data_IF_120019237707
#
_entry.id   IF_120019237707
#
_cell.length_a   1.000
_cell.length_b   1.000
_cell.length_c   1.000
_cell.angle_alpha   90.00
_cell.angle_beta   90.00
_cell.angle_gamma   90.00
#
_symmetry.space_group_name_H-M   'P 1'
#
loop_
_entity.id
_entity.type
_entity.pdbx_description
1 polymer ?
#
# COMPACT_ATOMS: atom_id res chain seq x y z
N UNK A 1 9.14 -23.09 -14.09
CA UNK A 1 8.28 -22.36 -13.89
C UNK A 1 8.52 -21.03 -14.87
N UNK A 2 7.40 -20.07 -15.39
CA UNK A 2 7.73 -18.37 -15.77
C UNK A 2 7.41 -17.60 -14.90
N UNK A 3 8.66 -17.09 -15.15
CA UNK A 3 8.63 -15.33 -14.67
C UNK A 3 7.31 -14.77 -14.41
N UNK A 4 6.76 -14.04 -13.54
CA UNK A 4 5.68 -13.39 -13.09
C UNK A 4 6.18 -11.70 -13.39
N UNK A 5 5.45 -11.07 -13.70
CA UNK A 5 5.91 -9.51 -13.66
C UNK A 5 4.79 -8.93 -13.47
N UNK A 6 4.73 -7.88 -12.25
CA UNK A 6 3.77 -6.99 -11.86
C UNK A 6 4.69 -5.52 -11.67
N UNK A 7 3.04 -4.70 -11.54
CA UNK A 7 3.40 -3.34 -12.01
C UNK A 7 2.89 -2.63 -10.88
N UNK A 8 3.61 -1.71 -10.02
CA UNK A 8 2.87 -0.54 -8.79
C UNK A 8 2.05 0.38 -9.75
N UNK A 9 0.75 0.37 -9.10
CA UNK A 9 -0.08 1.36 -9.70
C UNK A 9 0.33 2.77 -9.61
N UNK A 10 1.12 3.27 -8.61
CA UNK A 10 1.84 4.78 -8.50
C UNK A 10 1.81 5.75 -9.99
N UNK A 11 2.61 4.50 -10.72
CA UNK A 11 3.16 5.59 -11.91
C UNK A 11 2.08 5.87 -12.53
N UNK A 12 0.82 5.07 -12.37
CA UNK A 12 -0.57 5.90 -12.87
C UNK A 12 -1.24 7.12 -12.08
N UNK A 13 -1.69 8.32 -13.18
CA UNK A 13 -2.13 9.25 -12.45
C UNK A 13 -3.86 9.05 -12.24
N UNK A 14 -4.35 7.91 -13.35
CA UNK A 14 -5.42 7.26 -13.70
C UNK A 14 -6.50 6.95 -12.29
N UNK A 15 -7.45 6.78 -12.17
CA UNK A 15 -8.04 6.14 -11.04
C UNK A 15 -7.95 4.76 -11.63
N UNK A 16 -8.20 3.97 -10.08
CA UNK A 16 -7.55 2.67 -9.90
C UNK A 16 -7.85 1.58 -11.26
N UNK A 17 -9.08 1.71 -11.06
CA UNK A 17 -10.31 0.82 -11.85
C UNK A 17 -9.37 0.91 -13.65
N UNK A 18 -9.17 2.34 -13.90
CA UNK A 18 -8.04 2.13 -15.34
C UNK A 18 -7.32 2.05 -14.98
N UNK A 19 -6.72 1.80 -14.09
CA UNK A 19 -4.85 1.68 -14.01
C UNK A 19 -5.13 0.07 -14.20
N UNK A 20 -6.05 -0.48 -13.63
CA UNK A 20 -5.95 -2.35 -13.33
C UNK A 20 -6.08 -2.56 -14.92
N UNK A 21 -7.04 -1.91 -15.92
CA UNK A 21 -7.51 -2.17 -17.07
C UNK A 21 -5.69 -2.06 -17.93
N UNK A 22 -5.20 -0.91 -17.61
CA UNK A 22 -3.88 -0.36 -18.21
C UNK A 22 -3.14 -1.57 -18.01
N UNK A 23 -3.09 -2.03 -16.81
CA UNK A 23 -1.59 -2.54 -16.53
C UNK A 23 -1.56 -4.09 -17.14
N UNK A 24 -3.37 -4.26 -17.34
CA UNK A 24 -3.67 -6.08 -17.75
C UNK A 24 -3.20 -5.90 -19.48
N UNK A 25 -3.70 -5.09 -20.02
CA UNK A 25 -3.46 -4.40 -21.57
C UNK A 25 -1.67 -4.35 -21.62
N UNK A 26 -0.62 -3.87 -20.66
CA UNK A 26 0.61 -4.06 -21.20
C UNK A 26 0.74 -5.48 -20.44
N UNK A 27 0.20 -6.38 -20.07
CA UNK A 27 0.78 -7.85 -20.44
C UNK A 27 0.89 -7.97 -18.92
N UNK A 28 1.14 -7.70 -18.06
CA UNK A 28 1.58 -7.51 -16.60
C UNK A 28 0.81 -9.17 -16.01
N UNK A 29 1.53 -9.87 -14.98
CA UNK A 29 0.78 -10.57 -14.59
C UNK A 29 -0.09 -10.27 -13.10
N UNK A 30 0.61 -8.97 -12.00
CA UNK A 30 0.19 -8.55 -10.97
C UNK A 30 0.39 -7.37 -11.17
N UNK A 31 -0.22 -6.47 -10.15
CA UNK A 31 -0.76 -5.51 -9.53
C UNK A 31 -0.23 -5.16 -8.45
N UNK A 32 0.79 -4.22 -7.85
CA UNK A 32 0.77 -3.81 -6.66
C UNK A 32 -0.13 -2.65 -6.40
N UNK A 33 -1.00 -2.40 -5.61
CA UNK A 33 -1.67 -1.05 -5.50
C UNK A 33 -0.58 -0.05 -4.15
N UNK A 34 -0.67 0.88 -4.78
CA UNK A 34 -0.09 2.07 -3.80
C UNK A 34 -1.30 2.50 -3.32
N UNK A 35 -1.83 2.79 -2.02
CA UNK A 35 -3.06 2.76 -1.22
C UNK A 35 -3.73 4.31 -1.51
N UNK A 36 -3.23 5.48 -1.92
CA UNK A 36 -3.39 6.35 -2.05
C UNK A 36 -4.21 6.77 -3.93
N UNK A 37 -3.73 5.72 -4.50
CA UNK A 37 -4.62 5.45 -5.76
C UNK A 37 -6.00 4.90 -5.38
N UNK A 38 -6.96 4.66 -4.31
CA UNK A 38 -7.45 3.72 -3.71
C UNK A 38 -8.83 5.12 -3.07
N UNK A 39 -7.84 6.35 -2.08
CA UNK A 39 -8.89 6.95 -1.59
C UNK A 39 -7.21 7.82 -0.77
N UNK A 40 -7.21 8.60 -0.14
CA UNK A 40 -6.85 9.57 0.68
C UNK A 40 -6.52 8.45 1.88
N UNK A 41 -7.48 7.92 2.25
CA UNK A 41 -7.14 6.93 3.76
C UNK A 41 -8.25 5.56 3.19
N UNK A 42 -7.33 4.45 3.32
CA UNK A 42 -7.98 3.12 2.83
C UNK A 42 -9.29 2.51 4.47
N UNK A 43 -9.13 3.26 5.10
CA UNK A 43 -10.66 3.37 6.43
C UNK A 43 -12.10 4.11 5.56
N UNK A 44 -11.28 4.38 4.72
CA UNK A 44 -12.74 5.50 3.96
C UNK A 44 -13.20 4.96 2.74
N UNK A 45 -12.36 3.50 2.89
CA UNK A 45 -12.53 2.53 1.01
C UNK A 45 -13.48 1.61 1.87
N UNK A 46 -15.34 1.75 1.58
CA UNK A 46 -15.91 0.98 1.98
C UNK A 46 -16.00 -0.97 1.56
N UNK A 47 -16.13 -1.52 2.18
CA UNK A 47 -15.80 -3.04 2.15
C UNK A 47 -16.66 -3.51 0.36
N UNK A 48 -17.62 -2.82 0.25
CA UNK A 48 -18.07 -2.72 -1.24
C UNK A 48 -16.80 -2.52 -2.49
N UNK A 49 -16.86 -1.72 -1.90
CA UNK A 49 -15.82 -0.95 -3.30
C UNK A 49 -14.61 -1.62 -3.52
N UNK A 50 -13.85 -2.24 -1.87
CA UNK A 50 -12.79 -3.40 -1.78
C UNK A 50 -12.93 -4.67 -2.80
N UNK A 51 -14.40 -5.07 -3.04
CA UNK A 51 -14.94 -6.20 -3.52
C UNK A 51 -14.78 -5.85 -4.99
N UNK A 52 -15.52 -4.92 -5.09
CA UNK A 52 -15.75 -4.20 -6.57
C UNK A 52 -14.16 -4.20 -7.43
N UNK A 53 -13.10 -3.76 -6.96
CA UNK A 53 -11.35 -3.51 -7.22
C UNK A 53 -10.92 -4.54 -7.61
N UNK A 54 -10.75 -5.77 -6.03
CA UNK A 54 -10.61 -6.90 -6.32
C UNK A 54 -11.32 -8.15 -8.07
N UNK A 55 -12.74 -7.64 -7.84
CA UNK A 55 -13.19 -8.27 -8.93
C UNK A 55 -12.69 -7.91 -10.25
N UNK A 56 -12.41 -6.46 -10.58
CA UNK A 56 -12.13 -5.86 -11.39
C UNK A 56 -10.57 -6.28 -12.09
N UNK A 57 -9.65 -6.59 -11.04
CA UNK A 57 -8.31 -7.22 -11.09
C UNK A 57 -8.54 -8.60 -11.97
N UNK A 58 -9.64 -9.84 -11.02
CA UNK A 58 -9.15 -10.74 -11.38
C UNK A 58 -10.21 -11.10 -12.96
N UNK A 59 -10.81 -10.47 -13.31
CA UNK A 59 -12.12 -10.17 -14.33
C UNK A 59 -10.62 -9.64 -15.55
N UNK A 60 -9.86 -8.71 -15.01
CA UNK A 60 -9.05 -8.22 -15.94
C UNK A 60 -7.76 -9.35 -16.23
N UNK A 61 -7.68 -10.49 -15.58
CA UNK A 61 -6.46 -11.77 -15.82
C UNK A 61 -5.22 -10.93 -14.45
N UNK A 62 -5.95 -10.18 -13.97
CA UNK A 62 -4.24 -9.77 -13.21
C UNK A 62 -4.38 -10.41 -11.59
N UNK A 63 -3.22 -10.46 -10.73
CA UNK A 63 -3.37 -10.98 -9.57
C UNK A 63 -2.91 -9.80 -8.69
N UNK A 64 -3.72 -9.32 -8.08
CA UNK A 64 -3.01 -8.43 -7.14
C UNK A 64 -2.37 -8.70 -5.93
N UNK A 65 -0.98 -8.35 -6.30
CA UNK A 65 -0.06 -9.08 -5.66
C UNK A 65 -0.29 -8.57 -3.57
N UNK A 66 -0.37 -6.83 -3.73
CA UNK A 66 -0.76 -6.70 -2.40
C UNK A 66 -0.04 -5.22 -2.55
N UNK A 67 -0.14 -4.56 -1.53
CA UNK A 67 0.42 -3.04 -1.24
C UNK A 67 1.88 -2.38 -1.64
N UNK A 68 2.11 -1.54 -2.05
CA UNK A 68 3.23 -0.91 -2.31
C UNK A 68 3.28 0.55 -2.00
N UNK A 69 4.21 1.77 -1.30
CA UNK A 69 4.24 3.07 -1.03
C UNK A 69 3.40 3.01 0.03
N UNK A 70 3.69 2.38 1.20
CA UNK A 70 2.46 1.94 2.16
C UNK A 70 2.55 3.91 2.83
N UNK A 71 2.22 3.78 3.95
CA UNK A 71 2.13 5.22 5.02
C UNK A 71 2.62 6.43 3.95
N UNK A 72 2.56 6.69 2.85
CA UNK A 72 2.81 8.40 2.09
C UNK A 72 0.90 8.75 2.17
N UNK A 73 0.22 8.06 2.49
CA UNK A 73 -0.91 8.49 2.83
C UNK A 73 -2.21 7.46 3.84
N UNK A 74 -2.66 8.08 4.91
CA UNK A 74 -2.72 10.06 5.26
C UNK A 74 -1.78 10.60 5.99
N UNK A 75 -1.89 11.67 5.59
CA UNK A 75 -0.69 12.67 6.15
C UNK A 75 0.05 12.41 7.97
N UNK A 76 0.54 12.40 8.30
CA UNK A 76 1.18 12.39 9.71
C UNK A 76 1.40 10.81 10.39
N UNK A 77 1.79 10.08 9.22
CA UNK A 77 1.74 8.77 9.45
C UNK A 77 3.43 8.62 9.88
N UNK A 78 4.27 7.97 10.42
CA UNK A 78 5.73 7.64 10.17
C UNK A 78 6.09 6.62 11.44
N UNK A 79 6.97 5.81 10.99
CA UNK A 79 7.00 4.14 11.91
C UNK A 79 8.28 4.67 12.80
N UNK A 80 9.09 5.60 12.67
CA UNK A 80 10.28 5.97 13.72
C UNK A 80 10.07 6.95 14.09
N UNK A 81 9.10 7.66 14.49
CA UNK A 81 8.54 9.17 15.21
C UNK A 81 9.26 8.76 16.46
N UNK A 82 9.77 10.13 16.82
CA UNK A 82 10.04 10.41 18.55
C UNK A 82 8.57 10.43 19.36
N UNK A 83 7.65 10.71 18.73
CA UNK A 83 5.94 10.84 18.91
C UNK A 83 5.62 9.75 19.44
N UNK A 84 5.23 9.19 20.15
CA UNK A 84 4.45 7.80 20.40
C UNK A 84 3.06 8.31 19.92
N UNK A 85 2.31 9.04 20.04
CA UNK A 85 0.75 9.58 19.65
C UNK A 85 0.97 9.19 18.11
N UNK A 86 2.05 9.60 17.03
CA UNK A 86 2.21 8.89 15.76
C UNK A 86 2.26 7.60 15.27
N UNK A 87 3.61 7.11 16.39
CA UNK A 87 3.58 5.78 15.99
C UNK A 87 2.46 4.90 16.72
N UNK A 88 1.85 5.09 17.11
CA UNK A 88 0.36 4.54 17.84
C UNK A 88 -0.67 4.65 16.37
N UNK A 89 -1.18 6.03 16.30
CA UNK A 89 -1.11 6.16 14.47
C UNK A 89 -0.78 5.12 13.72
N UNK A 90 0.28 5.39 13.40
CA UNK A 90 0.60 4.53 12.22
C UNK A 90 0.65 2.83 12.55
N UNK A 91 0.89 2.41 13.78
CA UNK A 91 0.26 1.10 13.79
C UNK A 91 -1.13 0.80 13.58
N UNK A 92 -2.09 1.44 14.15
CA UNK A 92 -3.34 1.37 13.76
C UNK A 92 -3.79 1.76 12.49
N UNK A 93 -2.70 2.21 11.76
CA UNK A 93 -3.13 2.53 10.14
C UNK A 93 -2.33 1.35 9.48
N UNK A 94 -1.36 0.37 10.12
CA UNK A 94 -0.88 -0.41 9.28
C UNK A 94 -2.08 -1.65 9.55
N UNK A 95 -2.91 -1.92 10.58
CA UNK A 95 -3.96 -2.48 10.27
C UNK A 95 -4.77 -2.79 9.65
N UNK A 96 -5.04 -1.74 9.37
CA UNK A 96 -6.13 -1.06 8.47
C UNK A 96 -5.84 -1.64 7.01
N UNK A 97 -4.44 -1.29 6.53
CA UNK A 97 -4.16 -1.73 5.38
C UNK A 97 -3.77 -3.06 5.37
N UNK A 98 -3.53 -3.91 6.40
CA UNK A 98 -3.58 -5.50 6.39
C UNK A 98 -5.22 -5.81 6.25
N UNK A 99 -6.12 -4.80 6.67
CA UNK A 99 -7.61 -5.73 6.65
C UNK A 99 -7.76 -5.38 4.81
N UNK A 100 -7.51 -4.24 4.53
CA UNK A 100 -7.38 -3.45 3.03
C UNK A 100 -6.67 -4.37 2.09
N UNK A 101 -5.47 -4.76 2.24
CA UNK A 101 -4.75 -5.82 1.30
C UNK A 101 -5.47 -7.36 1.63
N UNK A 102 -5.90 -7.74 2.43
CA UNK A 102 -6.50 -9.15 2.27
C UNK A 102 -7.92 -9.09 1.87
N UNK A 103 -8.62 -7.91 1.84
CA UNK A 103 -9.90 -7.74 1.06
C UNK A 103 -9.82 -7.60 -0.53
N UNK A 104 -8.75 -7.06 -0.67
CA UNK A 104 -7.90 -7.21 -1.97
C UNK A 104 -7.63 -8.67 -2.81
N UNK A 105 -7.21 -9.31 -1.59
CA UNK A 105 -6.69 -10.48 -2.19
C UNK A 105 -5.14 -10.49 -2.38
N UNK A 106 -4.38 -9.35 -1.70
CA UNK A 106 -3.18 -9.14 -2.01
C UNK A 106 -2.85 -10.32 -0.47
N UNK A 107 -1.37 -10.71 -0.38
CA UNK A 107 -0.75 -11.44 0.29
C UNK A 107 0.70 -10.60 0.55
N UNK A 108 1.26 -9.27 -0.27
CA UNK A 108 2.24 -8.44 0.44
C UNK A 108 1.96 -7.32 0.67
N UNK A 109 2.74 -6.62 1.70
CA UNK A 109 2.80 -5.20 2.61
C UNK A 109 4.16 -4.96 2.07
N UNK A 110 4.21 -3.83 1.02
CA UNK A 110 5.83 -3.15 1.03
C UNK A 110 6.12 -1.90 1.50
N UNK A 111 6.83 -1.49 2.51
CA UNK A 111 7.34 -0.23 2.65
C UNK A 111 8.03 0.41 1.91
N UNK A 112 7.84 0.97 0.57
CA UNK A 112 7.91 1.32 -0.40
C UNK A 112 8.39 2.36 0.01
N UNK A 113 7.70 3.71 0.89
CA UNK A 113 8.04 5.12 1.03
C UNK A 113 9.03 5.36 1.63
N UNK A 114 9.63 6.37 0.97
CA UNK A 114 11.18 6.43 1.89
C UNK A 114 11.09 7.01 3.06
N UNK A 115 10.29 8.47 2.79
CA UNK A 115 10.49 8.94 4.25
C UNK A 115 10.03 8.73 5.05
N UNK A 116 8.91 8.17 5.42
CA UNK A 116 7.82 7.61 6.77
C UNK A 116 8.61 6.56 7.31
N UNK A 117 9.66 6.49 7.05
CA UNK A 117 10.65 5.15 7.83
C UNK A 117 11.86 5.74 7.51
N UNK A 118 12.44 6.84 7.91
CA UNK A 118 13.93 7.82 8.19
C UNK A 118 14.00 7.85 9.41
N UNK A 119 14.98 8.47 9.88
CA UNK A 119 15.16 8.60 10.98
C UNK A 119 15.73 10.12 11.30
N UNK A 120 15.12 10.81 12.25
CA UNK A 120 15.78 11.87 12.28
C UNK A 120 17.28 12.31 12.55
N UNK A 121 17.40 13.68 11.64
CA UNK A 121 18.32 14.02 11.91
C UNK A 121 19.45 13.90 12.76
N UNK A 122 20.79 13.20 13.37
CA UNK A 122 21.14 12.95 13.89
C UNK A 122 20.96 11.95 15.05
N UNK A 123 19.94 11.49 15.09
CA UNK A 123 19.35 10.13 15.67
C UNK A 123 20.08 9.30 15.75
N UNK A 124 20.32 8.29 16.89
CA UNK A 124 20.56 6.84 16.85
C UNK A 124 20.19 5.68 15.93
N UNK A 125 20.20 5.21 15.40
CA UNK A 125 19.39 4.19 14.46
C UNK A 125 19.09 2.76 15.34
N UNK A 126 19.73 2.80 16.77
CA UNK A 126 19.14 1.78 17.70
C UNK A 126 17.89 1.87 18.34
N UNK A 127 17.68 3.54 18.50
CA UNK A 127 16.19 4.48 19.14
C UNK A 127 15.32 4.27 17.78
N UNK A 128 15.49 4.42 16.92
CA UNK A 128 15.04 3.79 15.61
C UNK A 128 14.24 2.32 15.31
N UNK A 129 14.82 1.88 15.64
CA UNK A 129 14.83 -0.01 15.66
C UNK A 129 13.56 0.00 16.87
N UNK A 130 14.19 0.34 18.32
CA UNK A 130 13.46 0.13 19.23
C UNK A 130 11.53 0.10 19.19
N UNK A 131 11.81 1.57 18.50
CA UNK A 131 10.32 2.25 17.77
C UNK A 131 9.69 1.56 17.06
N UNK A 132 10.05 0.78 16.42
CA UNK A 132 9.68 0.13 15.21
C UNK A 132 9.34 -1.55 15.50
N UNK A 133 9.91 -1.89 16.44
CA UNK A 133 9.52 -3.19 17.13
C UNK A 133 8.62 -3.67 18.02
#
# INVERSE_FOLDING_TARGET
MAFKYALCSEVFSTPLGETITSIAEAGFDGIEIAPFNAADSVEEVSAGKRHELRKQALDAGLEIVGLHWLLVSPAGLHLTSGDAAIRRRTISYLQALAEFCSDLGGGVMIFGSPKQRNLAEGEDPRLGFERAT
#
